data_IF_540218500292
#
_entry.id   IF_540218500292
#
_cell.length_a   1.000
_cell.length_b   1.000
_cell.length_c   1.000
_cell.angle_alpha   90.00
_cell.angle_beta   90.00
_cell.angle_gamma   90.00
#
_symmetry.space_group_name_H-M   'P 1'
#
loop_
_entity.id
_entity.type
_entity.pdbx_description
1 polymer ?
#
# COMPACT_ATOMS: atom_id res chain seq x y z
N UNK A 1 -22.89 -0.46 8.24
CA UNK A 1 -23.67 -1.30 7.43
C UNK A 1 -23.40 -1.18 6.12
N UNK A 2 -21.80 -1.87 5.31
CA UNK A 2 -21.45 -1.94 3.95
C UNK A 2 -20.61 -3.03 3.89
N UNK A 3 -19.97 -3.90 4.56
CA UNK A 3 -18.65 -4.56 3.78
C UNK A 3 -18.88 -5.95 3.29
N UNK A 4 -20.31 -6.99 3.59
CA UNK A 4 -20.48 -7.50 3.00
C UNK A 4 -20.88 -7.95 0.90
N UNK A 5 -21.18 -6.62 0.59
CA UNK A 5 -21.43 -6.66 -0.83
C UNK A 5 -20.16 -6.61 -1.45
N UNK A 6 -19.45 -5.95 -1.43
CA UNK A 6 -18.39 -5.81 -1.85
C UNK A 6 -17.62 -7.12 -2.21
N UNK A 7 -17.51 -7.79 -0.97
CA UNK A 7 -16.60 -8.98 -0.93
C UNK A 7 -17.52 -10.16 -1.51
N UNK A 8 -18.63 -10.29 -1.56
CA UNK A 8 -19.76 -10.92 -2.36
C UNK A 8 -19.06 -10.81 -4.17
N UNK A 9 -19.11 -9.62 -4.47
CA UNK A 9 -18.88 -9.14 -6.09
C UNK A 9 -17.29 -9.81 -6.13
N UNK A 10 -16.32 -9.34 -5.39
CA UNK A 10 -14.63 -9.66 -5.60
C UNK A 10 -15.00 -11.18 -5.59
N UNK A 11 -15.53 -11.73 -5.13
CA UNK A 11 -15.11 -13.14 -4.78
C UNK A 11 -15.80 -13.73 -6.00
N UNK A 12 -16.85 -13.40 -6.42
CA UNK A 12 -17.43 -13.72 -7.94
C UNK A 12 -16.78 -13.33 -8.83
N UNK A 13 -16.10 -11.98 -8.97
CA UNK A 13 -15.25 -11.81 -10.01
C UNK A 13 -13.99 -12.93 -10.12
N UNK A 14 -13.31 -13.20 -8.83
CA UNK A 14 -12.33 -14.34 -8.81
C UNK A 14 -12.54 -15.74 -9.52
N UNK A 15 -14.33 -16.09 -8.81
CA UNK A 15 -14.45 -17.07 -9.38
C UNK A 15 -14.82 -18.09 -10.79
N UNK A 16 -15.61 -16.23 -11.23
CA UNK A 16 -15.44 -16.87 -12.54
C UNK A 16 -14.14 -16.52 -13.74
N UNK A 17 -12.99 -16.41 -12.86
CA UNK A 17 -11.94 -15.93 -14.10
C UNK A 17 -11.81 -14.96 -14.20
N UNK A 18 -12.25 -13.96 -13.81
CA UNK A 18 -12.45 -12.46 -14.58
C UNK A 18 -11.50 -11.50 -14.49
N UNK A 19 -10.33 -11.66 -13.68
CA UNK A 19 -9.82 -11.22 -12.75
C UNK A 19 -7.95 -11.55 -12.91
N UNK A 20 -7.42 -11.21 -14.09
CA UNK A 20 -5.87 -11.71 -14.31
C UNK A 20 -4.94 -10.76 -13.67
N UNK A 21 -4.75 -9.52 -13.41
CA UNK A 21 -3.97 -9.04 -12.73
C UNK A 21 -4.28 -7.69 -11.74
N UNK A 22 -3.21 -7.47 -10.63
CA UNK A 22 -3.56 -6.26 -9.86
C UNK A 22 -2.09 -5.80 -9.63
N UNK A 23 -2.32 -4.56 -10.42
CA UNK A 23 -0.87 -3.54 -10.45
C UNK A 23 -1.48 -2.40 -9.07
N UNK A 24 -0.66 -2.15 -8.18
CA UNK A 24 -0.67 -0.94 -7.78
C UNK A 24 0.19 0.39 -8.65
N UNK A 25 -0.50 1.53 -8.70
CA UNK A 25 0.19 2.66 -9.10
C UNK A 25 0.80 3.46 -7.66
N UNK A 26 2.00 4.13 -7.87
CA UNK A 26 2.57 5.38 -6.72
C UNK A 26 1.57 5.87 -6.26
N UNK A 27 1.50 6.65 -5.28
CA UNK A 27 0.54 7.71 -4.18
C UNK A 27 0.64 8.88 -5.58
N UNK A 28 -0.44 9.79 -5.15
CA UNK A 28 -0.16 11.18 -6.16
C UNK A 28 0.37 10.93 -7.35
N UNK A 29 -0.22 9.84 -7.91
CA UNK A 29 -0.42 9.95 -9.62
C UNK A 29 -1.29 10.69 -10.26
N UNK A 30 -2.51 10.73 -9.39
CA UNK A 30 -3.72 11.77 -10.39
C UNK A 30 -4.01 12.79 -9.62
N UNK A 31 -4.58 14.14 -9.72
CA UNK A 31 -4.73 15.31 -9.49
C UNK A 31 -5.75 14.75 -8.32
N UNK A 32 -5.98 15.85 -7.51
CA UNK A 32 -6.81 15.98 -6.11
C UNK A 32 -7.12 14.91 -5.23
N UNK A 33 -5.86 13.96 -5.36
CA UNK A 33 -6.22 13.04 -4.00
C UNK A 33 -4.59 12.45 -4.25
N UNK A 34 -4.09 12.77 -3.03
CA UNK A 34 -3.10 11.36 -2.28
C UNK A 34 -3.19 9.82 -2.82
N UNK A 35 -4.01 9.58 -2.61
CA UNK A 35 -4.77 7.62 -2.29
C UNK A 35 -3.83 7.21 -3.09
N UNK A 36 -3.37 5.85 -2.87
CA UNK A 36 -2.78 5.14 -3.66
C UNK A 36 -4.27 4.25 -4.69
N UNK A 37 -4.10 4.10 -5.56
CA UNK A 37 -4.28 3.32 -6.57
C UNK A 37 -4.25 1.87 -7.03
N UNK A 38 -5.21 1.12 -7.49
CA UNK A 38 -4.57 0.24 -8.18
C UNK A 38 -5.28 -0.26 -9.69
N UNK A 39 -4.60 -0.48 -10.55
CA UNK A 39 -5.16 -0.94 -11.77
C UNK A 39 -5.60 -2.70 -11.97
N UNK A 40 -7.16 -2.58 -12.39
CA UNK A 40 -7.15 -4.06 -12.07
C UNK A 40 -7.33 -4.68 -13.67
N UNK A 41 -6.81 -5.54 -14.09
CA UNK A 41 -6.92 -6.39 -15.51
C UNK A 41 -7.85 -7.10 -15.74
N UNK A 42 -8.57 -7.11 -16.25
CA UNK A 42 -9.98 -7.93 -16.31
C UNK A 42 -10.02 -8.53 -17.69
N UNK A 43 -10.24 -9.88 -17.80
CA UNK A 43 -10.34 -10.67 -18.99
C UNK A 43 -11.37 -11.84 -18.55
N UNK A 44 -12.34 -11.90 -19.57
CA UNK A 44 -13.77 -12.30 -19.53
C UNK A 44 -13.88 -13.76 -19.04
N UNK A 45 -13.04 -14.38 -19.75
CA UNK A 45 -12.23 -15.83 -18.94
C UNK A 45 -10.60 -15.74 -19.05
N UNK A 46 -10.10 -15.44 -17.84
CA UNK A 46 -8.66 -15.59 -18.21
C UNK A 46 -7.74 -16.99 -18.48
N UNK A 47 -6.72 -17.21 -19.21
CA UNK A 47 -6.43 -18.56 -19.39
C UNK A 47 -5.76 -19.64 -18.21
N UNK A 48 -5.04 -18.59 -16.95
CA UNK A 48 -4.27 -18.64 -15.91
C UNK A 48 -5.62 -18.54 -14.69
N UNK A 49 -5.42 -19.58 -13.65
CA UNK A 49 -6.16 -19.60 -12.18
C UNK A 49 -5.70 -19.11 -11.39
N UNK A 50 -4.45 -18.58 -11.43
CA UNK A 50 -4.24 -17.59 -10.70
C UNK A 50 -4.06 -16.05 -11.00
N UNK A 51 -4.24 -15.13 -10.02
CA UNK A 51 -3.82 -13.70 -10.12
C UNK A 51 -2.50 -13.18 -10.01
N UNK A 52 -2.43 -12.57 -10.43
CA UNK A 52 -0.85 -11.56 -10.99
C UNK A 52 -1.23 -10.45 -10.09
N UNK A 53 -0.40 -10.50 -9.12
CA UNK A 53 0.01 -9.11 -8.22
C UNK A 53 1.49 -8.53 -8.49
N UNK A 54 1.00 -7.26 -8.82
CA UNK A 54 2.67 -6.53 -9.21
C UNK A 54 2.17 -4.91 -8.72
N UNK A 55 3.67 -5.12 -7.98
CA UNK A 55 4.07 -3.43 -7.15
C UNK A 55 4.74 -2.98 -7.71
N UNK A 56 3.67 -1.50 -8.81
CA UNK A 56 4.19 -0.51 -8.97
C UNK A 56 4.59 0.62 -8.54
N UNK A 57 4.24 0.60 -6.89
CA UNK A 57 4.12 2.00 -6.08
C UNK A 57 5.49 2.55 -6.03
N UNK A 58 6.77 1.73 -6.06
CA UNK A 58 7.89 2.12 -6.26
C UNK A 58 8.82 2.79 -7.65
N UNK A 59 7.66 2.29 -8.71
CA UNK A 59 8.10 2.45 -9.98
C UNK A 59 7.97 4.31 -10.16
N UNK A 60 8.38 5.27 -9.57
CA UNK A 60 7.85 6.32 -10.05
C UNK A 60 9.40 7.39 -9.73
N UNK A 61 9.07 8.77 -10.83
CA UNK A 61 9.70 10.10 -10.43
C UNK A 61 9.21 10.98 -9.89
N UNK A 62 9.78 10.93 -8.15
CA UNK A 62 9.15 12.01 -7.23
C UNK A 62 9.30 13.67 -7.81
N UNK A 63 7.70 14.08 -7.72
CA UNK A 63 7.76 15.23 -8.02
C UNK A 63 7.43 16.38 -7.48
N UNK A 64 7.06 17.38 -7.47
CA UNK A 64 6.68 18.52 -6.38
C UNK A 64 5.25 18.52 -6.06
N UNK A 65 4.60 18.06 -7.28
CA UNK A 65 2.95 18.02 -7.73
C UNK A 65 2.52 16.74 -8.08
N UNK A 66 2.45 15.94 -8.79
CA UNK A 66 2.20 14.21 -8.73
C UNK A 66 3.15 13.89 -9.12
N UNK A 67 3.48 12.70 -8.75
CA UNK A 67 4.73 11.38 -8.91
C UNK A 67 4.17 10.63 -10.33
N UNK A 68 5.11 10.78 -11.35
CA UNK A 68 4.93 10.57 -12.62
C UNK A 68 5.67 8.76 -12.67
N UNK A 69 5.02 8.26 -13.66
CA UNK A 69 5.31 6.38 -14.09
C UNK A 69 6.00 7.09 -15.35
N UNK A 70 7.33 7.31 -15.36
CA UNK A 70 7.99 7.33 -16.70
C UNK A 70 7.94 6.20 -17.72
N UNK A 71 8.55 6.06 -18.80
CA UNK A 71 8.99 4.84 -19.74
C UNK A 71 9.15 3.98 -19.37
N UNK A 72 10.41 4.03 -18.70
CA UNK A 72 11.20 2.98 -18.07
C UNK A 72 10.22 1.96 -16.89
N UNK A 73 9.61 2.63 -16.12
CA UNK A 73 8.66 2.18 -15.08
C UNK A 73 7.26 1.55 -15.88
N UNK A 74 7.02 1.66 -16.87
CA UNK A 74 5.97 1.52 -17.44
C UNK A 74 6.73 -0.36 -17.91
N UNK A 75 7.58 -0.15 -18.69
CA UNK A 75 8.16 -1.41 -19.41
C UNK A 75 8.99 -1.97 -18.66
N UNK A 76 9.05 -1.93 -17.59
CA UNK A 76 8.90 -2.83 -16.27
C UNK A 76 8.36 -3.47 -16.23
N UNK A 77 6.52 -2.78 -15.46
CA UNK A 77 5.49 -3.43 -15.20
C UNK A 77 5.00 -3.58 -16.29
N UNK A 78 5.14 -3.54 -17.82
CA UNK A 78 4.75 -4.21 -18.89
C UNK A 78 5.49 -6.01 -18.96
N UNK A 79 6.75 -5.88 -18.93
CA UNK A 79 7.58 -6.50 -18.48
C UNK A 79 7.27 -7.26 -17.71
N UNK A 80 6.96 -7.64 -16.79
CA UNK A 80 6.45 -8.36 -15.03
C UNK A 80 5.10 -8.70 -15.54
N UNK A 81 4.30 -7.95 -16.43
CA UNK A 81 3.01 -8.62 -17.00
C UNK A 81 2.84 -9.51 -17.81
N UNK A 82 3.77 -8.94 -18.45
CA UNK A 82 4.02 -10.20 -19.53
C UNK A 82 4.52 -11.53 -19.34
N UNK A 83 5.34 -11.78 -18.48
CA UNK A 83 6.56 -12.43 -18.17
C UNK A 83 5.56 -13.23 -16.87
N UNK A 84 4.50 -13.10 -16.27
CA UNK A 84 3.92 -13.27 -15.39
C UNK A 84 4.82 -14.39 -14.40
N UNK A 85 5.46 -13.78 -13.61
CA UNK A 85 6.44 -14.40 -12.75
C UNK A 85 6.82 -13.84 -11.67
N UNK A 86 6.65 -14.49 -10.62
CA UNK A 86 7.15 -13.92 -9.36
C UNK A 86 8.38 -13.92 -9.21
N UNK A 87 8.48 -12.32 -8.68
CA UNK A 87 9.87 -11.52 -8.17
C UNK A 87 10.12 -10.95 -7.31
N UNK A 88 10.90 -11.57 -6.18
CA UNK A 88 10.86 -10.87 -4.70
C UNK A 88 10.48 -9.28 -4.62
N UNK A 89 9.32 -9.04 -4.12
CA UNK A 89 9.17 -7.36 -3.90
C UNK A 89 8.90 -6.49 -4.90
N UNK A 90 8.44 -7.43 -6.32
CA UNK A 90 7.61 -7.04 -7.03
C UNK A 90 6.91 -7.37 -7.86
N UNK A 91 6.45 -8.62 -7.99
CA UNK A 91 5.20 -9.55 -8.54
C UNK A 91 5.40 -10.66 -7.70
N UNK A 92 3.95 -11.24 -7.70
CA UNK A 92 3.74 -12.52 -7.06
C UNK A 92 2.60 -13.20 -7.89
N UNK A 93 2.46 -14.24 -8.24
CA UNK A 93 1.29 -15.11 -9.02
C UNK A 93 0.41 -16.00 -7.85
N UNK A 94 -0.35 -15.58 -7.45
CA UNK A 94 -1.19 -15.80 -6.44
C UNK A 94 -2.31 -16.92 -6.79
N UNK A 95 -2.32 -18.06 -6.22
CA UNK A 95 -3.54 -18.95 -6.96
C UNK A 95 -4.45 -18.86 -6.20
N UNK A 96 -6.03 -19.01 -6.98
CA UNK A 96 -7.28 -19.07 -6.37
C UNK A 96 -7.61 -19.35 -5.03
N UNK A 97 -7.05 -20.56 -4.36
CA UNK A 97 -6.94 -21.23 -3.33
C UNK A 97 -6.54 -20.23 -2.17
N UNK A 98 -5.46 -19.55 -2.01
CA UNK A 98 -4.43 -18.29 -0.93
C UNK A 98 -5.76 -17.55 -1.67
N UNK A 99 -5.74 -16.91 -1.93
CA UNK A 99 -7.09 -15.71 -2.22
C UNK A 99 -8.48 -16.14 -1.57
N UNK A 100 -8.94 -17.44 -1.68
CA UNK A 100 -9.90 -18.10 -0.43
C UNK A 100 -9.69 -17.68 0.74
N UNK A 101 -8.53 -18.57 1.37
CA UNK A 101 -8.05 -18.32 2.62
C UNK A 101 -7.86 -16.81 3.03
N UNK A 102 -7.13 -16.08 1.91
CA UNK A 102 -7.40 -14.33 1.75
C UNK A 102 -8.71 -13.64 2.21
N UNK A 103 -9.50 -14.42 2.30
CA UNK A 103 -10.55 -13.93 2.70
C UNK A 103 -11.14 -13.04 1.03
N UNK A 104 -10.73 -13.47 -0.39
CA UNK A 104 -10.78 -12.81 -1.50
C UNK A 104 -10.27 -11.05 -1.31
N UNK A 105 -9.30 -11.03 -0.34
CA UNK A 105 -8.63 -9.88 -0.48
C UNK A 105 -7.43 -9.68 -1.66
N UNK A 106 -7.10 -8.40 -2.78
CA UNK A 106 -6.57 -7.94 -3.62
C UNK A 106 -5.72 -7.05 -3.51
N UNK A 107 -5.52 -6.76 -2.23
CA UNK A 107 -4.38 -5.63 -1.94
C UNK A 107 -3.34 -6.24 -2.19
N UNK A 108 -2.38 -5.33 -3.11
CA UNK A 108 -1.27 -5.82 -3.26
C UNK A 108 0.48 -5.74 -2.38
N UNK A 109 -0.18 -5.35 -1.61
CA UNK A 109 0.78 -4.97 -0.40
C UNK A 109 0.79 -6.41 0.27
N UNK A 110 -0.12 -7.34 0.69
CA UNK A 110 -0.19 -8.49 0.98
C UNK A 110 0.43 -9.66 0.73
N UNK A 111 0.83 -9.55 -0.63
CA UNK A 111 1.39 -10.83 -1.80
C UNK A 111 3.01 -10.16 -2.10
N UNK A 112 2.66 -8.82 -2.41
CA UNK A 112 3.99 -8.43 -3.23
C UNK A 112 4.43 -7.47 -1.68
N UNK A 113 5.35 -8.40 -1.11
CA UNK A 113 6.07 -7.80 0.24
C UNK A 113 7.59 -7.17 -0.13
N UNK A 114 7.97 -6.11 -0.39
CA UNK A 114 9.38 -5.56 -1.01
C UNK A 114 10.31 -5.74 0.17
N UNK A 115 11.32 -6.47 -0.01
CA UNK A 115 12.24 -6.93 0.53
C UNK A 115 13.10 -5.55 2.04
N UNK A 116 12.52 -6.06 3.10
CA UNK A 116 13.15 -4.81 4.43
C UNK A 116 14.89 -4.23 3.94
N UNK A 117 14.63 -2.86 3.63
CA UNK A 117 15.91 -2.48 3.49
C UNK A 117 16.39 -2.18 4.96
N UNK A 118 16.98 -3.27 5.86
CA UNK A 118 17.87 -3.52 7.03
C UNK A 118 18.45 -1.80 7.21
N UNK A 119 17.20 -0.57 7.34
CA UNK A 119 17.88 0.56 7.87
C UNK A 119 16.40 0.61 9.04
N UNK A 120 15.95 0.02 9.90
CA UNK A 120 15.65 -0.36 11.14
C UNK A 120 16.08 0.52 12.00
N UNK A 121 16.03 1.70 12.43
CA UNK A 121 16.48 2.79 13.65
C UNK A 121 16.25 1.35 15.14
N UNK A 122 17.57 1.11 15.32
CA UNK A 122 17.75 -0.01 16.39
C UNK A 122 16.80 0.33 17.44
N UNK A 123 16.39 -0.77 18.22
CA UNK A 123 15.58 -0.23 19.36
C UNK A 123 15.70 0.76 20.36
N UNK A 124 17.19 0.77 20.37
CA UNK A 124 17.61 1.86 21.01
C UNK A 124 17.45 3.21 20.80
N UNK A 125 17.49 3.64 20.03
CA UNK A 125 17.25 4.46 18.97
C UNK A 125 15.69 5.50 19.38
N UNK A 126 15.02 4.00 18.80
CA UNK A 126 13.48 4.15 19.23
C UNK A 126 13.37 4.77 20.70
N UNK A 127 13.23 4.25 21.39
CA UNK A 127 13.91 4.32 22.90
C UNK A 127 14.12 5.57 23.43
N UNK A 128 15.55 5.71 22.91
CA UNK A 128 15.65 7.59 23.26
C UNK A 128 14.93 8.76 22.56
N UNK A 129 14.11 8.05 21.14
CA UNK A 129 12.47 8.91 20.85
C UNK A 129 11.83 8.69 21.76
N UNK A 130 11.58 7.87 22.42
CA UNK A 130 10.39 8.11 23.04
C UNK A 130 10.40 9.04 24.61
N UNK A 131 11.63 8.84 24.95
CA UNK A 131 12.40 9.88 26.28
C UNK A 131 12.37 11.46 25.98
N UNK A 132 12.71 11.29 24.59
CA UNK A 132 12.78 12.59 24.08
C UNK A 132 11.46 13.70 24.10
N UNK A 133 10.32 12.87 23.37
CA UNK A 133 8.92 13.22 23.44
C UNK A 133 8.10 13.18 24.53
N UNK A 134 8.44 12.29 25.26
CA UNK A 134 7.87 12.49 26.88
C UNK A 134 8.40 13.72 27.58
N UNK A 135 9.71 13.91 27.44
CA UNK A 135 10.38 14.94 28.05
C UNK A 135 9.46 16.45 27.35
N UNK A 136 9.28 16.70 25.94
CA UNK A 136 8.43 17.61 25.55
C UNK A 136 7.37 17.68 25.74
N UNK A 137 6.33 16.55 26.06
CA UNK A 137 5.46 16.60 26.37
C UNK A 137 5.14 17.09 27.57
N UNK A 138 6.20 16.81 28.41
CA UNK A 138 5.76 16.99 30.29
C UNK A 138 6.16 18.84 30.53
N UNK A 139 7.17 19.30 29.22
CA UNK A 139 7.42 20.73 29.71
C UNK A 139 5.95 21.27 29.09
N UNK A 140 5.29 21.04 27.58
CA UNK A 140 4.20 21.66 27.27
C UNK A 140 3.28 21.55 28.38
N UNK A 141 3.04 20.27 28.64
CA UNK A 141 1.61 20.16 29.95
C UNK A 141 2.04 21.31 31.08
N UNK A 142 2.97 21.34 31.57
CA UNK A 142 3.69 22.35 32.33
C UNK A 142 3.42 24.00 31.85
N UNK A 143 3.77 24.25 30.48
CA UNK A 143 3.23 25.25 30.12
C UNK A 143 1.89 25.68 30.19
N UNK A 144 0.74 24.85 29.68
CA UNK A 144 -0.30 24.63 29.61
C UNK A 144 -1.13 24.98 31.00
N UNK A 145 -0.22 24.62 31.37
CA UNK A 145 -0.75 24.06 33.60
C UNK A 145 -0.77 26.33 33.65
N UNK A 146 0.47 26.47 33.53
CA UNK A 146 1.14 27.83 33.56
C UNK A 146 -0.04 28.65 33.34
N UNK A 147 -0.51 28.51 32.09
CA UNK A 147 -1.38 29.38 31.19
C UNK A 147 -2.91 29.78 31.39
N UNK A 148 -3.36 28.21 32.01
CA UNK A 148 -4.58 27.78 32.51
C UNK A 148 -4.65 28.64 33.71
N UNK A 149 -3.79 28.62 34.66
CA UNK A 149 -3.89 29.36 36.00
C UNK A 149 -3.30 30.66 35.58
N UNK A 150 -3.10 31.32 35.21
CA UNK A 150 -3.11 33.13 34.19
C UNK A 150 -5.10 33.42 33.87
N UNK A 151 -5.31 32.64 33.67
CA UNK A 151 -6.78 32.95 33.55
C UNK A 151 -8.16 32.75 34.01
N UNK A 152 -7.53 31.94 35.25
CA UNK A 152 -8.44 32.06 36.57
C UNK A 152 -8.25 33.18 37.48
N UNK A 153 -7.55 34.11 37.27
CA UNK A 153 -7.47 35.08 37.97
C UNK A 153 -7.89 36.62 37.47
N UNK A 154 -9.04 36.17 37.07
CA UNK A 154 -9.64 37.47 36.47
C UNK A 154 -11.04 37.64 36.87
#
# INVERSE_FOLDING_TARGET
MQRGGEKEIRKRMLLENNVDAVISIPPMSFYGTATPANILIMRKSSVFRDVLFIDGSSFFSRSRRLNRLGEDAIDKILSLYVGRKTVDGLACCVPLKELEGGDWNLTVSRYVVPPVTEGVESVASLLKRQDKLHFELSVLQQEMRVLLNKDNVG
#
